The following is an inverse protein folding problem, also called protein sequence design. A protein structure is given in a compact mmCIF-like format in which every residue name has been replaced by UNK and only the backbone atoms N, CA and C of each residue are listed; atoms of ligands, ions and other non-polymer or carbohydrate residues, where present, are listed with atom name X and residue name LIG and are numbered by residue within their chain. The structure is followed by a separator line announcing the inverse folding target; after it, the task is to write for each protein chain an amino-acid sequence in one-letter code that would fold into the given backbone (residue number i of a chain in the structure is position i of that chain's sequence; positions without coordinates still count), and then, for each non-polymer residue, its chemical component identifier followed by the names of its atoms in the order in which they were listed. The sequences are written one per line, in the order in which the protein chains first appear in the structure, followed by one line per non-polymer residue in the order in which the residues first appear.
data_IF_057115097452
#
_entry.id   IF_057115097452
#
_cell.length_a   1.000
_cell.length_b   1.000
_cell.length_c   1.000
_cell.angle_alpha   90.00
_cell.angle_beta   90.00
_cell.angle_gamma   90.00
#
_symmetry.space_group_name_H-M   'P 1'
#
loop_
_entity.id
_entity.type
_entity.pdbx_description
1 polymer ?
#
# COMPACT_ATOMS: atom_id res chain seq x y z
N UNK A 1 14.12 16.73 7.47
CA UNK A 1 13.80 17.56 7.49
C UNK A 1 13.60 17.92 9.24
N UNK A 2 14.15 18.92 10.14
CA UNK A 2 14.37 19.72 11.22
C UNK A 2 13.22 21.11 11.01
N UNK A 3 12.20 20.74 11.54
CA UNK A 3 11.39 21.75 12.09
C UNK A 3 11.87 22.94 12.78
N UNK A 4 12.04 23.77 12.89
CA UNK A 4 12.29 25.01 13.63
C UNK A 4 11.08 25.35 14.52
N UNK A 5 10.58 24.70 14.62
CA UNK A 5 9.19 24.93 15.46
C UNK A 5 8.47 23.97 16.16
N UNK A 6 8.40 23.45 17.29
CA UNK A 6 8.22 22.82 18.14
C UNK A 6 6.42 22.31 17.93
N UNK A 7 5.85 21.12 17.11
CA UNK A 7 4.22 20.73 17.48
C UNK A 7 3.83 19.79 17.85
N UNK A 8 2.74 19.83 18.50
CA UNK A 8 2.38 19.32 19.50
C UNK A 8 1.16 17.90 18.78
N UNK A 9 1.46 16.42 19.01
CA UNK A 9 0.65 15.41 18.65
C UNK A 9 0.05 14.50 19.20
N UNK A 10 -1.21 14.71 19.35
CA UNK A 10 -2.21 13.45 20.17
C UNK A 10 -2.95 12.93 19.31
N UNK A 11 -1.76 11.69 20.34
CA UNK A 11 -2.31 10.40 20.08
C UNK A 11 -3.27 9.68 21.35
N UNK A 12 -3.92 9.56 20.34
CA UNK A 12 -5.61 8.48 20.94
C UNK A 12 -5.27 7.19 21.03
N UNK A 13 -5.44 6.46 22.72
CA UNK A 13 -5.37 4.96 22.50
C UNK A 13 -6.68 4.69 22.61
N UNK A 14 -6.42 3.10 22.24
CA UNK A 14 -7.74 2.21 21.83
C UNK A 14 -8.28 1.97 22.75
N UNK A 15 -7.20 1.49 23.96
CA UNK A 15 -7.62 1.07 25.10
C UNK A 15 -7.01 2.35 26.41
N UNK A 16 -7.79 2.75 27.55
CA UNK A 16 -7.11 3.61 28.72
C UNK A 16 -5.77 3.06 29.06
N UNK A 17 -5.04 4.09 29.35
CA UNK A 17 -3.77 3.87 30.22
C UNK A 17 -4.28 2.88 32.04
N UNK A 18 -3.81 2.19 31.67
CA UNK A 18 -3.71 1.52 33.11
C UNK A 18 -3.30 2.51 34.46
N UNK A 19 -3.39 1.69 36.13
CA UNK A 19 -2.93 2.30 36.66
C UNK A 19 -1.23 1.72 36.81
N UNK A 20 0.09 2.71 36.74
CA UNK A 20 1.13 2.35 36.82
C UNK A 20 1.89 2.38 34.97
N UNK A 21 0.99 2.69 33.75
CA UNK A 21 1.35 2.33 32.45
C UNK A 21 1.85 3.90 32.41
N UNK A 22 3.29 4.03 31.98
CA UNK A 22 3.69 5.75 31.70
C UNK A 22 3.63 5.34 29.86
N UNK A 23 3.16 6.25 29.25
CA UNK A 23 3.40 6.43 27.80
C UNK A 23 4.39 6.96 27.27
N UNK A 24 5.63 6.89 26.74
CA UNK A 24 6.50 7.61 26.25
C UNK A 24 6.41 8.00 24.77
N UNK A 25 7.01 9.18 24.65
CA UNK A 25 6.88 9.79 23.22
C UNK A 25 8.55 9.75 22.58
N UNK A 26 8.28 8.78 21.27
CA UNK A 26 9.86 8.46 20.99
C UNK A 26 9.42 8.53 19.24
N UNK A 27 10.24 8.81 18.82
CA UNK A 27 10.73 9.12 16.93
C UNK A 27 11.62 7.91 16.43
N UNK A 28 11.36 7.72 15.71
CA UNK A 28 12.32 6.24 14.61
C UNK A 28 13.44 7.69 13.84
N UNK A 29 15.02 6.92 15.10
CA UNK A 29 15.93 7.47 13.82
C UNK A 29 16.64 6.82 13.14
N UNK A 30 17.08 6.69 11.89
CA UNK A 30 18.05 5.92 11.09
C UNK A 30 19.26 6.80 11.83
N UNK A 31 19.97 5.17 11.85
CA UNK A 31 21.59 5.50 11.95
C UNK A 31 22.22 4.32 11.45
N UNK A 32 22.86 4.85 10.06
CA UNK A 32 23.32 3.55 8.84
C UNK A 32 22.33 3.60 8.55
N UNK A 33 22.56 1.78 8.19
CA UNK A 33 21.35 1.19 7.59
C UNK A 33 20.21 0.48 8.77
N UNK A 34 20.42 0.62 9.85
CA UNK A 34 19.39 0.20 10.80
C UNK A 34 18.94 1.63 11.35
N UNK A 35 17.67 1.45 11.94
CA UNK A 35 16.80 2.36 12.82
C UNK A 35 16.39 2.23 14.09
N UNK A 36 16.36 3.03 14.81
CA UNK A 36 16.52 2.81 16.62
C UNK A 36 14.98 3.74 16.75
N UNK A 37 14.44 3.51 18.23
CA UNK A 37 13.18 4.63 18.68
C UNK A 37 14.38 5.33 19.64
N UNK A 38 14.08 6.29 19.19
CA UNK A 38 15.00 7.54 20.60
C UNK A 38 13.92 8.37 21.07
N UNK A 39 13.81 9.19 22.41
CA UNK A 39 13.06 10.21 22.81
C UNK A 39 13.76 11.87 22.04
N UNK A 40 14.40 11.31 21.74
CA UNK A 40 15.40 12.59 21.06
C UNK A 40 14.59 13.41 20.04
N UNK A 41 13.90 14.32 20.42
CA UNK A 41 13.38 15.70 19.67
C UNK A 41 12.07 15.28 19.93
N UNK A 42 11.20 14.65 20.57
CA UNK A 42 9.90 14.03 21.38
C UNK A 42 9.94 14.50 22.85
N UNK A 43 9.27 15.11 23.61
CA UNK A 43 8.67 15.02 24.84
C UNK A 43 7.25 14.82 25.10
N UNK A 44 6.78 14.26 26.06
CA UNK A 44 5.46 14.06 26.68
C UNK A 44 5.40 15.40 27.37
N UNK A 45 4.16 15.64 26.92
CA UNK A 45 4.01 17.11 27.74
C UNK A 45 2.55 17.48 28.08
N UNK A 46 2.04 15.99 28.55
CA UNK A 46 0.34 16.00 28.85
C UNK A 46 -0.26 15.19 28.32
N UNK A 47 -1.54 15.13 28.51
CA UNK A 47 -2.41 13.79 28.30
C UNK A 47 -3.75 12.84 29.81
N UNK A 48 -4.22 12.46 29.25
CA UNK A 48 -5.14 12.08 29.99
C UNK A 48 -4.78 10.58 29.85
N UNK A 49 -5.94 9.41 30.60
CA UNK A 49 -5.75 7.73 30.11
C UNK A 49 -6.33 7.51 28.78
N UNK A 50 -6.89 8.38 27.92
CA UNK A 50 -7.23 7.80 26.97
C UNK A 50 -6.30 8.70 25.34
N UNK A 51 -5.74 9.95 25.79
CA UNK A 51 -4.96 10.00 24.93
C UNK A 51 -3.69 10.99 25.45
N UNK A 52 -2.73 10.89 24.60
CA UNK A 52 -1.16 11.52 25.03
C UNK A 52 -0.68 12.38 24.23
N UNK A 53 -0.57 13.23 24.81
CA UNK A 53 -0.20 14.26 23.78
C UNK A 53 1.88 15.18 24.16
N UNK A 54 2.13 14.77 22.68
CA UNK A 54 3.93 14.24 22.61
C UNK A 54 4.04 15.86 22.30
N UNK A 55 5.34 16.76 22.24
CA UNK A 55 6.08 17.70 21.49
C UNK A 55 7.16 17.38 20.59
N UNK A 56 7.01 17.65 19.46
CA UNK A 56 8.47 17.22 18.67
C UNK A 56 8.58 18.35 18.16
N UNK A 57 9.95 18.07 17.55
CA UNK A 57 10.47 18.92 16.71
C UNK A 57 10.94 18.56 15.28
N UNK A 58 10.66 17.73 15.23
CA UNK A 58 10.52 16.75 13.85
C UNK A 58 9.44 16.07 13.77
N UNK A 59 8.89 15.59 12.31
CA UNK A 59 8.18 14.72 11.95
C UNK A 59 8.52 13.51 11.70
N UNK A 60 8.71 12.21 12.58
CA UNK A 60 8.85 11.04 11.93
C UNK A 60 8.40 11.02 10.77
N UNK A 61 8.88 10.56 9.73
CA UNK A 61 8.71 10.43 8.23
C UNK A 61 7.06 9.34 8.95
N UNK A 62 6.06 10.31 8.12
CA UNK A 62 4.11 9.75 8.31
C UNK A 62 4.49 8.69 7.10
N UNK A 63 4.47 7.09 7.59
CA UNK A 63 3.93 6.55 6.38
C UNK A 63 2.34 6.22 6.68
N UNK A 64 1.26 6.10 6.29
CA UNK A 64 0.01 6.06 7.17
C UNK A 64 0.22 4.59 6.57
N UNK A 65 0.68 4.06 7.43
CA UNK A 65 0.22 2.39 7.24
C UNK A 65 -1.59 2.59 7.44
N UNK A 66 -2.36 2.19 6.28
CA UNK A 66 -3.52 1.75 6.68
C UNK A 66 -3.71 0.52 6.94
N UNK A 67 -4.34 0.38 8.01
CA UNK A 67 -4.14 -1.11 8.44
C UNK A 67 -5.53 -1.82 7.25
N UNK A 68 -5.19 -2.08 5.92
CA UNK A 68 -6.14 -3.09 5.35
C UNK A 68 -6.26 -3.88 6.21
N UNK A 69 -7.23 -3.34 6.84
CA UNK A 69 -8.35 -4.24 7.92
C UNK A 69 -8.79 -5.54 7.26
N UNK A 70 -8.39 -6.77 7.21
CA UNK A 70 -8.81 -8.29 6.44
C UNK A 70 -9.50 -8.48 6.61
N UNK A 71 -10.64 -7.63 6.22
CA UNK A 71 -12.30 -7.80 5.79
C UNK A 71 -12.25 -8.19 4.37
N UNK A 72 -12.17 -9.65 4.52
CA UNK A 72 -13.38 -10.45 3.77
C UNK A 72 -13.27 -10.13 2.38
N UNK A 73 -12.17 -9.05 1.68
CA UNK A 73 -12.19 -9.37 0.34
C UNK A 73 -11.34 -10.34 -0.61
N UNK A 74 -10.54 -10.84 -0.21
CA UNK A 74 -10.22 -11.61 -1.00
C UNK A 74 -10.27 -12.91 -1.79
N UNK A 75 -11.61 -12.97 -1.67
CA UNK A 75 -12.39 -13.79 -2.57
C UNK A 75 -12.83 -13.38 -3.78
N UNK A 76 -13.50 -12.42 -3.53
CA UNK A 76 -13.44 -11.60 -4.60
C UNK A 76 -12.85 -11.52 -5.66
N UNK A 77 -12.22 -10.45 -5.10
CA UNK A 77 -10.64 -10.10 -5.75
C UNK A 77 -10.38 -11.64 -6.57
N UNK A 78 -10.23 -12.51 -5.53
CA UNK A 78 -9.48 -13.91 -6.74
C UNK A 78 -10.49 -14.38 -7.88
N UNK A 79 -11.88 -14.35 -7.42
CA UNK A 79 -12.92 -14.47 -8.10
C UNK A 79 -12.40 -13.89 -9.75
N UNK A 80 -12.63 -12.48 -9.74
CA UNK A 80 -12.42 -11.34 -10.75
C UNK A 80 -11.25 -12.20 -11.26
N UNK A 81 -9.65 -11.82 -10.48
CA UNK A 81 -8.50 -12.46 -11.53
C UNK A 81 -8.63 -13.81 -11.98
N UNK A 82 -9.15 -14.34 -11.34
CA UNK A 82 -9.05 -16.01 -12.02
C UNK A 82 -10.16 -15.87 -13.46
N UNK A 83 -11.26 -15.25 -13.21
CA UNK A 83 -12.41 -15.36 -14.80
C UNK A 83 -11.75 -14.34 -15.95
N UNK A 84 -10.95 -13.18 -15.03
CA UNK A 84 -10.31 -12.07 -16.48
C UNK A 84 -8.85 -13.35 -17.00
N UNK A 85 -8.37 -13.97 -16.26
CA UNK A 85 -7.45 -14.71 -16.77
C UNK A 85 -7.86 -16.13 -17.79
N UNK A 86 -8.53 -16.64 -17.53
CA UNK A 86 -9.55 -17.82 -17.48
C UNK A 86 -9.73 -17.23 -19.46
N UNK A 87 -10.48 -16.16 -19.15
CA UNK A 87 -11.05 -15.59 -20.76
C UNK A 87 -9.96 -15.10 -21.36
N UNK A 88 -8.80 -14.78 -20.65
CA UNK A 88 -7.60 -14.32 -21.28
C UNK A 88 -6.77 -15.01 -22.27
N UNK A 89 -6.80 -16.31 -21.37
CA UNK A 89 -6.36 -17.53 -21.64
C UNK A 89 -7.19 -18.43 -23.13
N UNK A 90 -8.46 -18.30 -23.29
CA UNK A 90 -9.28 -18.60 -24.16
C UNK A 90 -9.05 -17.98 -25.07
N UNK A 91 -9.13 -16.82 -25.00
CA UNK A 91 -8.77 -15.61 -26.78
C UNK A 91 -7.22 -15.68 -26.82
N UNK A 92 -6.51 -15.80 -26.12
CA UNK A 92 -5.07 -16.19 -26.84
C UNK A 92 -4.84 -17.49 -27.50
N UNK A 93 -5.75 -18.50 -26.92
CA UNK A 93 -5.82 -20.16 -27.42
C UNK A 93 -6.77 -20.28 -28.69
N UNK A 94 -7.62 -19.20 -28.82
CA UNK A 94 -8.96 -19.07 -30.53
C UNK A 94 -7.52 -17.80 -31.53
N UNK A 95 -7.03 -16.91 -30.59
CA UNK A 95 -6.29 -16.15 -31.41
C UNK A 95 -4.72 -17.28 -32.07
N UNK A 96 -4.52 -17.98 -31.55
CA UNK A 96 -3.52 -19.27 -31.50
C UNK A 96 -3.53 -20.16 -32.48
N UNK A 97 -5.51 -20.75 -32.43
CA UNK A 97 -5.55 -21.68 -33.63
C UNK A 97 -5.98 -20.68 -35.43
N UNK A 98 -6.21 -19.41 -35.07
CA UNK A 98 -6.99 -18.84 -36.20
C UNK A 98 -5.69 -18.18 -36.88
N UNK A 99 -4.17 -18.03 -36.16
CA UNK A 99 -2.97 -17.78 -36.44
C UNK A 99 -2.52 -19.36 -37.59
N UNK A 100 -2.65 -19.93 -36.73
CA UNK A 100 -2.34 -21.40 -37.12
C UNK A 100 -2.57 -21.79 -38.63
N UNK A 101 -4.62 -21.53 -38.48
CA UNK A 101 -5.37 -21.71 -39.72
C UNK A 101 -5.16 -21.21 -41.08
N UNK A 102 -4.74 -19.40 -40.49
CA UNK A 102 -4.74 -18.33 -41.91
C UNK A 102 -3.28 -18.22 -41.64
N UNK A 103 -2.21 -18.98 -41.13
CA UNK A 103 -0.67 -19.06 -41.39
C UNK A 103 -0.76 -20.35 -43.07
N UNK A 104 -1.58 -21.10 -42.96
CA UNK A 104 -1.91 -21.94 -43.86
C UNK A 104 -2.43 -21.34 -45.35
N UNK A 105 -3.46 -19.64 -45.31
CA UNK A 105 -4.20 -19.27 -46.38
C UNK A 105 -3.59 -17.93 -46.81
N UNK A 106 -2.89 -16.72 -45.99
CA UNK A 106 -2.37 -15.66 -46.58
C UNK A 106 -1.81 -14.59 -45.99
N UNK A 107 -0.80 -13.63 -46.48
CA UNK A 107 -0.30 -12.43 -45.89
C UNK A 107 -0.99 -11.81 -45.38
N UNK A 108 -2.24 -11.61 -44.97
CA UNK A 108 -2.82 -10.31 -44.35
C UNK A 108 -3.17 -9.99 -43.18
N UNK A 109 -2.55 -10.72 -42.08
CA UNK A 109 -3.19 -11.00 -40.23
C UNK A 109 -2.34 -9.68 -39.83
N UNK A 110 -1.29 -8.55 -40.79
CA UNK A 110 -0.44 -7.56 -39.88
C UNK A 110 -1.62 -7.11 -39.65
N UNK A 111 -2.59 -6.24 -40.20
CA UNK A 111 -3.47 -5.31 -39.86
C UNK A 111 -4.46 -5.49 -39.09
N UNK A 112 -4.78 -6.94 -38.51
CA UNK A 112 -5.39 -7.46 -37.18
C UNK A 112 -4.84 -7.59 -35.95
N UNK A 113 -3.57 -8.17 -36.16
CA UNK A 113 -1.99 -7.71 -34.95
C UNK A 113 -2.23 -5.97 -34.31
N UNK A 114 -2.67 -5.06 -35.09
CA UNK A 114 -2.85 -3.81 -34.94
C UNK A 114 -3.74 -3.39 -34.10
N UNK A 115 -4.93 -3.91 -34.59
CA UNK A 115 -6.54 -4.09 -34.30
C UNK A 115 -6.65 -4.87 -32.30
N UNK A 116 -5.73 -5.66 -32.26
CA UNK A 116 -5.12 -6.49 -30.96
C UNK A 116 -4.36 -5.73 -30.33
N UNK A 117 -3.59 -4.78 -30.70
CA UNK A 117 -2.59 -4.09 -29.41
C UNK A 117 -3.57 -3.12 -29.16
N UNK A 118 -4.51 -2.28 -29.46
CA UNK A 118 -5.03 -1.09 -28.92
C UNK A 118 -6.53 -2.24 -28.38
N UNK A 119 -6.82 -2.76 -28.42
CA UNK A 119 -7.83 -3.71 -27.34
C UNK A 119 -7.28 -4.48 -25.82
N UNK A 120 -6.00 -4.75 -25.88
CA UNK A 120 -4.88 -4.92 -24.77
C UNK A 120 -4.61 -3.93 -24.34
N UNK A 121 -4.49 -2.50 -24.42
CA UNK A 121 -3.98 -1.91 -23.75
C UNK A 121 -5.45 -0.57 -23.08
N UNK A 122 -6.49 -1.07 -23.63
CA UNK A 122 -7.68 -0.26 -22.90
C UNK A 122 -8.60 -0.97 -21.89
#
# INVERSE_FOLDING_TARGET
VTFNVTFNITLQHLTALQAGEEPHCVTWQTVGTEGRWTPSGCTRVGGDTLHTICACIHFSTFAILTAINSMEDSFALTVVTYMGLSVSLVCLFLAIITFLLCRSLWSVSVTLHLQLSICLFA
#
